data_IF_360004106650
#
_entry.id   IF_360004106650
#
_cell.length_a   1.000
_cell.length_b   1.000
_cell.length_c   1.000
_cell.angle_alpha   90.00
_cell.angle_beta   90.00
_cell.angle_gamma   90.00
#
_symmetry.space_group_name_H-M   'P 1'
#
loop_
_entity.id
_entity.type
_entity.pdbx_description
1 polymer ?
#
# COMPACT_ATOMS: atom_id res chain seq x y z
N UNK A 1 -25.24 -14.00 0.32
CA UNK A 1 -23.91 -13.61 0.92
C UNK A 1 -23.73 -12.53 -0.39
N UNK A 2 -24.09 -11.56 -1.46
CA UNK A 2 -24.07 -11.33 -2.37
C UNK A 2 -22.36 -10.57 -2.90
N UNK A 3 -22.42 -10.74 -4.21
CA UNK A 3 -21.01 -10.79 -4.65
C UNK A 3 -20.46 -9.63 -4.23
N UNK A 4 -20.71 -8.58 -3.81
CA UNK A 4 -19.55 -7.53 -3.67
C UNK A 4 -19.21 -7.28 -2.46
N UNK A 5 -20.61 -7.55 -1.50
CA UNK A 5 -19.84 -8.42 0.26
C UNK A 5 -18.74 -9.18 -0.04
N UNK A 6 -18.42 -9.96 -1.20
CA UNK A 6 -17.10 -10.97 -1.14
C UNK A 6 -16.23 -10.43 -1.13
N UNK A 7 -16.16 -9.19 -2.65
CA UNK A 7 -15.29 -8.66 -2.89
C UNK A 7 -14.66 -7.88 -1.79
N UNK A 8 -16.17 -7.08 -0.92
CA UNK A 8 -15.44 -5.79 0.05
C UNK A 8 -14.59 -6.53 1.51
N UNK A 9 -15.32 -7.91 1.64
CA UNK A 9 -14.37 -8.81 2.34
C UNK A 9 -13.12 -8.99 2.02
N UNK A 10 -12.50 -9.47 1.03
CA UNK A 10 -11.50 -9.90 0.42
C UNK A 10 -10.52 -8.48 0.28
N UNK A 11 -11.46 -7.63 0.16
CA UNK A 11 -10.29 -6.11 -0.03
C UNK A 11 -9.98 -5.80 1.14
N UNK A 12 -11.07 -5.66 1.78
CA UNK A 12 -10.77 -5.25 3.46
C UNK A 12 -9.84 -6.05 4.45
N UNK A 13 -9.55 -7.43 3.86
CA UNK A 13 -8.75 -8.15 4.71
C UNK A 13 -7.44 -8.07 4.14
N UNK A 14 -7.34 -7.80 2.77
CA UNK A 14 -5.93 -7.43 1.78
C UNK A 14 -5.84 -6.16 2.67
N UNK A 15 -6.32 -5.00 3.01
CA UNK A 15 -6.06 -3.82 3.14
C UNK A 15 -5.59 -4.02 4.55
N UNK A 16 -6.39 -4.87 5.24
CA UNK A 16 -5.61 -4.97 7.10
C UNK A 16 -4.87 -5.78 6.79
N UNK A 17 -4.43 -6.76 6.29
CA UNK A 17 -3.06 -7.32 6.60
C UNK A 17 -1.75 -6.59 5.52
N UNK A 18 -1.63 -5.18 4.91
CA UNK A 18 -0.88 -4.42 4.96
C UNK A 18 -0.79 -3.76 5.43
N UNK A 19 -1.97 -2.98 6.39
CA UNK A 19 -1.46 -1.82 7.37
C UNK A 19 -1.25 -2.61 8.73
N UNK A 20 -1.29 -3.93 9.19
CA UNK A 20 -0.58 -4.40 9.97
C UNK A 20 0.82 -4.82 10.15
N UNK A 21 1.17 -4.99 8.47
CA UNK A 21 2.87 -5.50 8.29
C UNK A 21 3.40 -3.98 8.12
N UNK A 22 2.85 -3.11 8.01
CA UNK A 22 3.32 -1.66 7.69
C UNK A 22 3.98 -1.52 9.12
N UNK A 23 2.85 -1.16 10.31
CA UNK A 23 2.74 -0.73 11.06
C UNK A 23 4.01 -1.92 12.37
N UNK A 24 3.61 -3.13 11.65
CA UNK A 24 4.68 -3.69 12.46
C UNK A 24 6.32 -3.65 12.30
N UNK A 25 6.68 -3.06 10.74
CA UNK A 25 7.63 -2.65 10.07
C UNK A 25 8.06 -1.20 10.94
N UNK A 26 6.99 -0.52 10.82
CA UNK A 26 7.29 0.83 11.22
C UNK A 26 7.61 0.90 13.14
N UNK A 27 6.99 -0.02 13.67
CA UNK A 27 7.42 -0.29 15.19
C UNK A 27 8.84 -0.93 15.79
N UNK A 28 8.96 -1.37 14.55
CA UNK A 28 10.29 -2.24 14.42
C UNK A 28 11.79 -1.41 14.43
N UNK A 29 10.90 -0.28 13.42
CA UNK A 29 12.16 0.46 13.12
C UNK A 29 12.00 1.74 13.83
N UNK A 30 11.42 2.02 14.67
CA UNK A 30 11.19 2.90 16.15
C UNK A 30 12.06 2.04 17.22
N UNK A 31 12.26 1.01 17.11
CA UNK A 31 12.39 0.26 17.87
C UNK A 31 14.42 0.02 18.09
N UNK A 32 14.61 -0.43 16.84
CA UNK A 32 15.69 -0.40 16.34
C UNK A 32 16.58 0.93 16.31
N UNK A 33 15.92 2.45 16.36
CA UNK A 33 16.31 3.11 16.30
C UNK A 33 16.42 3.27 17.99
N UNK A 34 16.02 3.28 18.72
CA UNK A 34 16.53 3.05 20.22
C UNK A 34 17.73 2.41 20.85
N UNK A 35 17.60 1.14 20.09
CA UNK A 35 18.78 0.20 20.42
C UNK A 35 19.98 0.27 20.39
N UNK A 36 20.44 1.01 19.17
CA UNK A 36 21.82 1.54 18.01
C UNK A 36 22.51 0.82 17.90
N UNK A 37 21.66 -0.55 17.89
CA UNK A 37 23.57 -1.53 17.72
C UNK A 37 23.14 -2.15 16.06
N UNK A 38 24.69 -2.62 15.32
CA UNK A 38 24.44 -2.90 14.13
C UNK A 38 23.79 -4.11 13.77
N UNK A 39 23.50 -5.00 14.90
CA UNK A 39 22.31 -5.87 14.49
C UNK A 39 20.30 -5.80 14.09
N UNK A 40 20.52 -4.64 15.17
CA UNK A 40 19.24 -3.97 14.90
C UNK A 40 19.04 -3.41 13.56
N UNK A 41 19.97 -2.30 13.34
CA UNK A 41 19.97 -2.09 11.62
C UNK A 41 19.98 -3.23 10.73
N UNK A 42 20.85 -4.18 10.77
CA UNK A 42 20.41 -4.93 9.56
C UNK A 42 19.02 -6.24 10.06
N UNK A 43 18.86 -5.72 10.90
CA UNK A 43 17.32 -6.43 11.30
C UNK A 43 16.18 -5.30 10.47
N UNK A 44 16.26 -4.47 11.05
CA UNK A 44 15.27 -3.18 9.85
C UNK A 44 15.66 -3.36 8.49
N UNK A 45 16.62 -3.05 7.64
CA UNK A 45 16.71 -3.25 6.54
C UNK A 45 16.39 -4.49 5.81
N UNK A 46 16.64 -5.21 6.54
CA UNK A 46 16.23 -7.04 6.31
C UNK A 46 14.81 -7.08 6.28
N UNK A 47 14.20 -6.43 7.19
CA UNK A 47 12.46 -6.25 7.68
C UNK A 47 12.20 -5.89 6.08
N UNK A 48 12.87 -4.60 6.17
CA UNK A 48 11.83 -3.71 5.30
C UNK A 48 11.68 -4.41 3.58
N UNK A 49 13.51 -4.91 3.39
CA UNK A 49 12.99 -5.88 1.94
C UNK A 49 12.38 -6.67 2.33
N UNK A 50 12.45 -7.50 3.25
CA UNK A 50 11.12 -8.66 3.26
C UNK A 50 9.86 -8.51 3.60
N UNK A 51 9.44 -6.97 3.67
CA UNK A 51 8.35 -6.60 3.35
C UNK A 51 8.04 -6.02 1.93
N UNK A 52 8.25 -5.69 1.42
CA UNK A 52 8.25 -5.70 -0.09
C UNK A 52 7.61 -7.12 -0.79
N UNK A 53 8.80 -8.12 -0.80
CA UNK A 53 8.42 -9.54 -0.77
C UNK A 53 6.99 -10.03 -0.24
N UNK A 54 6.41 -9.83 0.92
CA UNK A 54 5.41 -10.56 1.70
C UNK A 54 4.32 -9.94 0.79
N UNK A 55 4.75 -8.22 1.17
CA UNK A 55 3.21 -7.66 0.12
C UNK A 55 3.29 -7.82 -1.18
N UNK A 56 4.09 -8.32 -2.52
CA UNK A 56 4.09 -8.81 -3.35
C UNK A 56 3.28 -10.04 -2.99
N UNK A 57 4.06 -10.59 -2.17
CA UNK A 57 2.98 -12.35 -2.11
C UNK A 57 1.30 -11.99 -2.13
N UNK A 58 1.32 -11.37 -0.93
CA UNK A 58 0.17 -11.13 -0.60
C UNK A 58 -1.24 -10.19 -1.52
N UNK A 59 -0.41 -9.64 -2.41
CA UNK A 59 -0.91 -8.87 -3.84
C UNK A 59 -1.38 -10.03 -5.09
N UNK A 60 -0.57 -10.95 -5.07
CA UNK A 60 -0.83 -11.76 -5.49
C UNK A 60 -1.97 -12.48 -5.56
N UNK A 61 -1.54 -13.69 -3.83
CA UNK A 61 -2.94 -14.17 -3.75
C UNK A 61 -4.10 -13.60 -3.73
N UNK A 62 -4.22 -12.50 -3.14
CA UNK A 62 -5.28 -11.46 -3.65
C UNK A 62 -5.95 -11.43 -4.94
N UNK A 63 -4.79 -11.59 -5.87
CA UNK A 63 -5.09 -10.80 -7.01
C UNK A 63 -6.21 -12.73 -7.46
N UNK A 64 -5.43 -13.67 -7.48
CA UNK A 64 -5.79 -15.12 -7.50
C UNK A 64 -6.58 -15.52 -6.96
N UNK A 65 -7.59 -14.50 -5.90
CA UNK A 65 -8.25 -15.24 -5.65
C UNK A 65 -9.64 -14.35 -5.22
N UNK A 66 -9.34 -13.78 -6.55
CA UNK A 66 -10.79 -12.66 -7.26
C UNK A 66 -11.44 -12.69 -8.28
N UNK A 67 -12.33 -12.92 -8.86
CA UNK A 67 -13.01 -13.36 -10.03
C UNK A 67 -12.91 -12.14 -10.88
N UNK A 68 -13.47 -12.02 -11.77
CA UNK A 68 -13.10 -11.17 -12.94
C UNK A 68 -13.30 -9.69 -12.43
N UNK A 69 -14.31 -10.09 -12.61
CA UNK A 69 -15.12 -8.30 -11.55
C UNK A 69 -13.95 -8.00 -10.68
N UNK A 70 -13.79 -8.35 -10.09
CA UNK A 70 -12.47 -8.04 -8.66
C UNK A 70 -11.12 -7.75 -9.07
N UNK A 71 -10.75 -8.38 -10.53
CA UNK A 71 -9.52 -8.09 -11.04
C UNK A 71 -9.77 -7.28 -11.72
N UNK A 72 -10.55 -6.74 -12.60
CA UNK A 72 -10.52 -5.38 -13.59
C UNK A 72 -10.82 -4.19 -12.56
N UNK A 73 -11.46 -4.31 -11.25
CA UNK A 73 -11.69 -3.37 -10.37
C UNK A 73 -10.53 -3.02 -9.90
N UNK A 74 -9.64 -3.96 -9.35
CA UNK A 74 -8.29 -4.12 -8.72
C UNK A 74 -7.69 -3.49 -9.57
N UNK A 75 -7.86 -4.04 -10.96
CA UNK A 75 -6.36 -2.83 -12.28
C UNK A 75 -6.96 -1.95 -12.39
N UNK A 76 -7.80 -1.23 -12.78
CA UNK A 76 -9.20 0.11 -12.56
C UNK A 76 -8.19 1.04 -11.64
N UNK A 77 -8.51 0.45 -10.43
CA UNK A 77 -7.94 0.89 -9.09
C UNK A 77 -6.56 1.32 -8.94
N UNK A 78 -5.51 0.34 -9.32
CA UNK A 78 -4.02 0.40 -9.76
C UNK A 78 -3.36 1.24 -10.43
N UNK A 79 -4.07 1.47 -11.68
CA UNK A 79 -3.83 2.43 -12.54
C UNK A 79 -3.82 3.74 -12.30
N UNK A 80 -4.99 4.06 -11.88
CA UNK A 80 -5.28 5.53 -11.15
C UNK A 80 -4.57 5.52 -10.23
N UNK A 81 -4.14 4.90 -8.80
CA UNK A 81 -3.00 4.77 -7.64
C UNK A 81 -1.95 5.51 -8.09
N UNK A 82 -1.81 4.27 -8.87
CA UNK A 82 -0.01 4.72 -9.91
C UNK A 82 0.31 6.10 -10.59
N UNK A 83 -1.08 6.71 -11.39
CA UNK A 83 -1.03 7.76 -11.71
C UNK A 83 -0.90 8.88 -10.57
N UNK A 84 -1.57 9.06 -9.57
CA UNK A 84 -1.67 10.18 -8.69
C UNK A 84 -0.39 9.86 -7.84
N UNK A 85 0.07 8.63 -7.10
CA UNK A 85 1.12 8.40 -6.57
C UNK A 85 2.96 8.62 -7.58
N UNK A 86 2.74 8.69 -8.65
CA UNK A 86 3.38 8.81 -9.58
C UNK A 86 3.50 11.19 -9.94
N UNK A 87 2.74 11.22 -10.25
CA UNK A 87 2.40 12.96 -9.76
C UNK A 87 3.04 13.28 -8.40
N UNK A 88 2.60 12.90 -7.23
CA UNK A 88 2.88 12.83 -6.14
C UNK A 88 4.57 12.79 -5.87
N UNK A 89 4.60 11.83 -6.24
CA UNK A 89 6.32 11.65 -6.04
C UNK A 89 6.95 12.93 -7.08
N UNK A 90 6.56 12.89 -8.16
CA UNK A 90 7.49 14.06 -9.38
C UNK A 90 7.45 15.13 -8.15
N UNK A 91 6.11 15.97 -7.69
CA UNK A 91 5.87 17.15 -7.14
C UNK A 91 6.89 17.04 -5.83
N UNK A 92 7.07 16.04 -5.50
CA UNK A 92 8.10 16.13 -3.55
C UNK A 92 9.20 16.40 -4.28
N UNK A 93 9.78 15.61 -5.52
CA UNK A 93 11.17 15.95 -5.96
C UNK A 93 11.39 17.28 -6.07
N UNK A 94 10.40 17.78 -7.06
CA UNK A 94 10.59 19.06 -7.35
C UNK A 94 10.61 20.26 -5.66
N UNK A 95 10.23 19.87 -4.74
CA UNK A 95 9.79 20.39 -3.42
C UNK A 95 10.95 20.23 -3.01
N UNK A 96 11.28 18.74 -3.10
CA UNK A 96 13.21 18.64 -2.52
C UNK A 96 14.23 19.22 -2.55
N UNK A 97 14.14 19.37 -3.90
CA UNK A 97 15.17 20.55 -4.66
C UNK A 97 15.29 22.04 -4.64
N UNK A 98 13.88 22.44 -4.06
CA UNK A 98 13.60 23.82 -3.83
C UNK A 98 14.15 24.00 -2.14
N UNK A 99 13.79 22.93 -1.52
CA UNK A 99 13.26 23.52 -0.24
C UNK A 99 14.55 22.93 0.98
N UNK A 100 14.91 21.40 0.22
CA UNK A 100 16.16 20.63 1.05
C UNK A 100 15.64 20.11 1.95
N UNK A 101 14.20 19.57 1.43
CA UNK A 101 13.99 18.60 2.68
C UNK A 101 13.95 17.09 1.96
N UNK A 102 14.17 15.55 2.72
CA UNK A 102 14.07 14.66 2.87
C UNK A 102 13.11 14.51 2.73
N UNK A 103 12.05 13.42 2.02
CA UNK A 103 10.89 12.91 2.12
C UNK A 103 11.46 11.49 2.13
N UNK A 104 10.99 10.93 3.17
CA UNK A 104 11.34 9.43 4.04
C UNK A 104 10.17 8.55 2.74
N UNK A 105 10.99 7.19 2.59
CA UNK A 105 9.99 6.48 1.36
C UNK A 105 8.91 5.57 2.06
N UNK A 106 8.91 5.69 2.98
CA UNK A 106 7.88 5.45 3.93
C UNK A 106 6.46 6.11 3.42
N UNK A 107 6.56 7.39 3.63
CA UNK A 107 5.68 8.29 3.47
C UNK A 107 5.14 8.13 2.01
N UNK A 108 5.97 7.90 0.86
CA UNK A 108 5.46 7.91 -0.52
C UNK A 108 4.63 6.11 -0.72
N UNK A 109 5.26 5.42 0.28
CA UNK A 109 4.78 4.19 0.35
C UNK A 109 3.12 3.97 0.66
N UNK A 110 2.90 4.53 1.93
CA UNK A 110 1.96 5.22 2.86
C UNK A 110 0.62 5.96 1.99
N UNK A 111 1.20 6.83 1.06
CA UNK A 111 0.72 7.40 0.10
C UNK A 111 -0.07 6.84 -0.98
N UNK A 112 0.96 6.06 -1.70
CA UNK A 112 0.61 5.20 -2.69
C UNK A 112 -0.31 4.09 -2.36
N UNK A 113 -0.56 3.18 -0.85
CA UNK A 113 -1.64 2.38 -0.84
C UNK A 113 -2.62 2.81 -0.33
N UNK A 114 -2.73 4.29 0.46
CA UNK A 114 -3.82 4.87 1.15
C UNK A 114 -4.87 4.95 -0.87
N UNK A 115 -4.12 5.91 -1.60
CA UNK A 115 -4.88 6.20 -2.76
C UNK A 115 -5.87 5.15 -3.53
N UNK A 116 -4.43 3.87 -3.63
CA UNK A 116 -5.12 2.95 -3.87
C UNK A 116 -6.28 1.97 -2.91
N UNK A 117 -6.07 2.19 -1.83
CA UNK A 117 -7.41 1.54 -1.37
C UNK A 117 -9.04 2.86 -1.57
N UNK A 118 -8.33 3.91 -1.50
CA UNK A 118 -9.66 5.11 -1.96
C UNK A 118 -9.86 5.03 -3.57
N UNK A 119 -9.64 4.68 -4.27
CA UNK A 119 -9.47 4.41 -5.57
C UNK A 119 -10.75 3.13 -5.94
N UNK A 120 -10.09 1.99 -5.15
CA UNK A 120 -11.15 0.79 -4.68
C UNK A 120 -12.34 0.86 -3.88
N UNK A 121 -12.43 1.88 -3.33
CA UNK A 121 -13.66 2.04 -2.38
C UNK A 121 -14.92 3.22 -3.15
N UNK A 122 -14.20 4.08 -4.05
CA UNK A 122 -14.61 4.97 -4.50
C UNK A 122 -15.39 3.85 -5.94
N UNK A 123 -14.57 3.42 -6.74
CA UNK A 123 -14.99 2.60 -7.61
C UNK A 123 -16.20 1.87 -7.51
N UNK A 124 -15.62 1.24 -6.24
CA UNK A 124 -16.89 0.10 -5.89
C UNK A 124 -18.28 0.68 -5.16
N UNK A 125 -18.09 1.77 -4.73
CA UNK A 125 -19.35 2.77 -4.47
C UNK A 125 -20.14 3.72 -5.88
N UNK A 126 -19.14 3.50 -6.61
CA UNK A 126 -19.56 4.12 -7.74
C UNK A 126 -20.85 3.02 -8.64
N UNK A 127 -19.72 2.19 -9.00
CA UNK A 127 -20.31 0.87 -9.74
C UNK A 127 -21.77 -0.20 -8.69
N UNK A 128 -21.54 0.40 -7.23
CA UNK A 128 -22.80 0.02 -6.96
C UNK A 128 -24.02 0.99 -6.83
N UNK A 129 -23.84 2.50 -7.11
CA UNK A 129 -24.65 3.15 -7.36
C UNK A 129 -25.50 2.96 -9.01
N UNK A 130 -24.69 2.63 -10.08
CA UNK A 130 -25.23 1.89 -11.12
C UNK A 130 -26.07 1.02 -11.52
N UNK A 131 -26.13 0.10 -10.61
CA UNK A 131 -26.34 -0.94 -11.07
C UNK A 131 -27.72 -1.27 -10.57
#
# INVERSE_FOLDING_TARGET
>A
MTRDQRTARAFTKGLLSITVVTLLVLAFSLLAHRLNNDFSHGLTVGGLTGLILVLLGTFVRLYLTMDEYGQRLHQRAGSLAFVITMTAVALTYTFQSALHFTCPLWIIYAFGMTTWGLCVALLSARDARSA
#
